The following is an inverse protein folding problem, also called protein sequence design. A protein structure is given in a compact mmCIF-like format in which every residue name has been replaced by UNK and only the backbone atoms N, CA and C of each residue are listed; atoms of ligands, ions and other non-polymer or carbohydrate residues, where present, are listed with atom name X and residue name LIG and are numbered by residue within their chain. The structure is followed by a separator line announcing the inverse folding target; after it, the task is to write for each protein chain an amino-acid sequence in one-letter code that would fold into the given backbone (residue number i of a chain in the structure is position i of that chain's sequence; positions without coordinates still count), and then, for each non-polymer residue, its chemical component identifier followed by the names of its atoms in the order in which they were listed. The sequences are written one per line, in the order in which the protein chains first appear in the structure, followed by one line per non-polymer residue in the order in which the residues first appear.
data_IF_317279836435
#
_entry.id   IF_317279836435
#
_cell.length_a   1.000
_cell.length_b   1.000
_cell.length_c   1.000
_cell.angle_alpha   90.00
_cell.angle_beta   90.00
_cell.angle_gamma   90.00
#
_symmetry.space_group_name_H-M   'P 1'
#
loop_
_entity.id
_entity.type
_entity.pdbx_description
1 polymer ?
#
# COMPACT_ATOMS: atom_id res chain seq x y z
N UNK A 1 53.29 -16.07 -8.71
CA UNK A 1 52.57 -16.44 -8.48
C UNK A 1 51.56 -15.61 -8.64
N UNK A 2 51.67 -14.53 -8.42
CA UNK A 2 51.20 -13.02 -8.27
C UNK A 2 50.39 -12.56 -9.78
N UNK A 3 50.85 -12.23 -10.72
CA UNK A 3 50.76 -11.62 -11.84
C UNK A 3 49.88 -12.67 -12.53
N UNK A 4 49.48 -13.85 -12.56
CA UNK A 4 48.56 -14.69 -13.35
C UNK A 4 47.08 -14.77 -12.93
N UNK A 5 46.98 -14.76 -11.18
CA UNK A 5 45.48 -14.29 -10.61
C UNK A 5 44.92 -12.80 -11.10
N UNK A 6 45.97 -12.04 -11.29
CA UNK A 6 44.93 -10.58 -11.65
C UNK A 6 44.79 -10.89 -12.62
N UNK A 7 45.25 -11.21 -13.94
CA UNK A 7 44.93 -11.13 -15.08
C UNK A 7 43.71 -12.40 -15.53
N UNK A 8 43.42 -12.99 -14.82
CA UNK A 8 42.34 -14.07 -14.78
C UNK A 8 41.19 -13.11 -14.33
N UNK A 9 41.53 -12.37 -13.18
CA UNK A 9 40.25 -10.99 -12.62
C UNK A 9 39.80 -10.15 -13.73
N UNK A 10 40.91 -9.25 -14.08
CA UNK A 10 40.27 -8.57 -15.23
C UNK A 10 39.34 -8.68 -16.61
N UNK A 11 38.90 -10.41 -16.34
CA UNK A 11 38.81 -10.77 -17.66
C UNK A 11 36.96 -10.54 -17.76
N UNK A 12 36.27 -10.17 -16.61
CA UNK A 12 35.10 -10.24 -16.22
C UNK A 12 34.56 -8.81 -15.45
N UNK A 13 35.25 -8.22 -15.36
CA UNK A 13 34.50 -6.86 -15.04
C UNK A 13 34.11 -5.78 -15.95
N UNK A 14 33.40 -4.37 -16.08
CA UNK A 14 32.74 -3.82 -16.63
C UNK A 14 32.98 -2.55 -15.59
N UNK A 15 32.62 -1.81 -16.59
CA UNK A 15 32.86 -0.36 -16.03
C UNK A 15 31.59 0.67 -16.85
N UNK A 16 30.89 0.81 -15.67
CA UNK A 16 29.35 1.39 -16.30
C UNK A 16 28.99 3.12 -15.66
N UNK A 17 28.05 3.83 -16.22
CA UNK A 17 27.53 4.73 -15.57
C UNK A 17 26.50 4.08 -14.58
N UNK A 18 26.45 4.99 -13.34
CA UNK A 18 25.83 4.05 -12.11
C UNK A 18 24.68 5.16 -12.13
N UNK A 19 23.80 4.50 -11.48
CA UNK A 19 22.58 5.31 -10.88
C UNK A 19 22.52 4.70 -9.37
N UNK A 20 22.01 5.30 -8.57
CA UNK A 20 21.50 5.38 -7.06
C UNK A 20 20.03 5.04 -6.91
N UNK A 21 19.61 3.92 -7.02
CA UNK A 21 17.59 4.13 -6.96
C UNK A 21 17.71 4.55 -5.11
N UNK A 22 16.27 5.32 -5.02
CA UNK A 22 15.60 5.40 -3.85
C UNK A 22 14.79 4.03 -3.42
N UNK A 23 14.52 3.51 -2.53
CA UNK A 23 13.19 2.60 -2.52
C UNK A 23 13.09 1.71 -3.42
N UNK A 24 13.85 1.27 -4.41
CA UNK A 24 13.34 0.69 -5.72
C UNK A 24 14.48 0.05 -6.11
N UNK A 25 14.31 -1.38 -6.33
CA UNK A 25 15.10 -2.50 -6.94
C UNK A 25 14.94 -3.15 -8.07
N UNK A 26 15.60 -3.44 -8.92
CA UNK A 26 15.38 -3.25 -10.79
C UNK A 26 15.86 -4.99 -9.99
N UNK A 27 15.07 -6.04 -10.93
CA UNK A 27 15.25 -7.15 -11.38
C UNK A 27 15.94 -7.74 -12.85
N UNK A 28 16.50 -8.68 -13.37
CA UNK A 28 16.78 -9.21 -14.42
C UNK A 28 15.51 -9.94 -14.67
N UNK A 29 15.78 -9.53 -16.48
CA UNK A 29 14.21 -9.80 -17.27
C UNK A 29 12.98 -8.96 -16.94
N UNK A 30 12.96 -7.45 -16.47
CA UNK A 30 11.83 -7.38 -16.02
C UNK A 30 12.50 -5.49 -16.73
N UNK A 31 10.96 -4.89 -16.94
CA UNK A 31 10.90 -3.92 -17.60
C UNK A 31 10.44 -2.54 -16.43
N UNK A 32 11.19 -1.64 -16.04
CA UNK A 32 10.69 -0.57 -15.19
C UNK A 32 10.82 0.58 -15.44
N UNK A 33 9.90 1.66 -15.17
CA UNK A 33 10.31 3.22 -15.39
C UNK A 33 10.29 3.60 -14.06
N UNK A 34 11.45 4.75 -14.00
CA UNK A 34 11.35 5.20 -12.76
C UNK A 34 11.58 7.23 -13.22
N UNK A 35 11.84 8.03 -12.58
CA UNK A 35 12.26 9.24 -12.29
C UNK A 35 13.32 9.67 -12.10
N UNK A 36 14.19 10.29 -12.90
CA UNK A 36 15.37 10.90 -12.35
C UNK A 36 15.29 12.51 -12.20
N UNK A 37 15.37 13.08 -10.85
CA UNK A 37 15.37 13.99 -10.72
C UNK A 37 17.33 15.06 -10.12
N UNK A 38 18.40 13.83 -10.17
CA UNK A 38 19.35 14.19 -9.62
C UNK A 38 20.68 14.58 -10.83
N UNK A 39 21.25 15.96 -10.18
CA UNK A 39 22.19 16.02 -12.10
C UNK A 39 22.91 15.17 -12.45
N UNK A 40 23.75 14.50 -11.22
CA UNK A 40 24.80 13.51 -11.50
C UNK A 40 24.12 12.04 -12.22
N UNK A 41 22.82 11.63 -11.87
CA UNK A 41 21.66 10.66 -12.34
C UNK A 41 21.51 10.87 -13.97
N UNK A 42 21.07 11.90 -14.30
CA UNK A 42 20.97 12.80 -15.34
C UNK A 42 22.03 12.42 -15.99
N UNK A 43 23.23 12.74 -15.81
CA UNK A 43 24.93 13.15 -16.63
C UNK A 43 24.97 11.79 -17.00
N UNK A 44 24.55 10.60 -15.65
CA UNK A 44 24.66 9.19 -15.96
C UNK A 44 24.01 8.35 -17.17
N UNK A 45 22.84 8.67 -17.28
CA UNK A 45 22.12 8.44 -18.58
C UNK A 45 22.34 9.17 -19.82
N UNK A 46 22.85 10.14 -19.98
CA UNK A 46 23.31 11.04 -21.02
C UNK A 46 24.47 10.36 -21.46
N UNK A 47 25.22 9.91 -20.26
CA UNK A 47 26.61 8.81 -20.79
C UNK A 47 25.99 7.79 -20.89
N UNK A 48 25.52 7.38 -20.17
CA UNK A 48 25.04 5.33 -20.90
C UNK A 48 24.71 5.85 -22.71
N UNK A 49 23.40 6.71 -22.77
CA UNK A 49 23.22 6.73 -23.73
C UNK A 49 24.31 7.15 -25.18
N UNK A 50 25.06 7.74 -25.11
CA UNK A 50 25.88 8.16 -26.12
C UNK A 50 27.17 6.91 -25.79
N UNK A 51 26.92 6.06 -25.17
CA UNK A 51 28.15 4.56 -25.14
C UNK A 51 27.15 3.60 -25.58
N UNK A 52 26.56 2.45 -25.28
CA UNK A 52 26.10 1.25 -25.48
C UNK A 52 24.77 1.16 -24.72
N UNK A 53 23.56 2.03 -24.57
CA UNK A 53 22.58 2.29 -24.03
C UNK A 53 22.71 1.23 -22.00
N UNK A 54 23.96 1.34 -22.10
CA UNK A 54 24.18 0.33 -20.68
C UNK A 54 24.47 0.69 -19.37
N UNK A 55 23.83 1.24 -18.17
CA UNK A 55 23.58 1.62 -16.98
C UNK A 55 23.62 0.76 -15.41
N UNK A 56 24.53 0.60 -14.90
CA UNK A 56 24.23 -0.15 -13.36
C UNK A 56 23.27 0.49 -12.52
N UNK A 57 22.45 -0.25 -12.00
CA UNK A 57 21.62 0.27 -11.37
C UNK A 57 21.57 -0.56 -9.85
N UNK A 58 21.66 0.18 -8.98
CA UNK A 58 21.50 -0.39 -7.24
C UNK A 58 20.94 0.90 -6.46
N UNK A 59 20.66 -0.39 -5.56
CA UNK A 59 19.79 0.46 -4.31
C UNK A 59 20.41 1.19 -3.41
N UNK A 60 20.15 2.57 -2.79
CA UNK A 60 20.56 3.08 -1.69
C UNK A 60 20.03 1.47 -0.09
N UNK A 61 20.73 2.07 0.70
CA UNK A 61 20.28 1.50 2.17
C UNK A 61 19.36 2.82 2.46
N UNK A 62 19.67 3.98 2.37
CA UNK A 62 19.20 4.94 3.06
C UNK A 62 18.41 5.86 1.99
N UNK A 63 17.18 6.39 2.29
CA UNK A 63 16.59 7.00 1.33
C UNK A 63 17.18 8.51 0.91
N UNK A 64 17.04 8.75 2.11
CA UNK A 64 17.68 10.17 2.38
C UNK A 64 19.21 11.01 1.95
N UNK A 65 19.50 9.63 2.04
CA UNK A 65 21.41 10.04 1.58
C UNK A 65 21.45 10.89 -0.36
N UNK A 66 21.34 11.61 0.19
CA UNK A 66 21.55 12.80 -1.68
C UNK A 66 22.71 12.17 -2.26
N UNK A 67 24.20 12.00 -2.04
CA UNK A 67 25.76 11.76 -2.13
C UNK A 67 25.70 10.65 -2.13
N UNK A 68 25.29 9.97 -2.69
CA UNK A 68 25.57 8.31 -1.98
C UNK A 68 27.22 7.89 -1.97
N UNK A 69 27.78 7.05 -0.93
CA UNK A 69 29.29 6.54 -0.84
C UNK A 69 29.08 5.36 -1.15
N UNK A 70 29.91 4.55 -1.37
CA UNK A 70 30.13 3.33 -1.80
C UNK A 70 29.31 2.09 -0.38
N UNK A 71 29.62 2.67 0.42
CA UNK A 71 28.80 2.53 1.74
C UNK A 71 27.56 2.66 1.91
N UNK A 72 26.80 3.66 1.52
CA UNK A 72 25.15 3.91 1.52
C UNK A 72 24.52 2.92 0.73
N UNK A 73 25.25 2.16 -0.41
CA UNK A 73 24.78 1.31 -1.55
C UNK A 73 24.84 -0.31 -1.18
N UNK A 74 24.39 -0.74 -1.79
CA UNK A 74 24.11 -2.44 -1.34
C UNK A 74 25.29 -2.65 -2.15
N UNK A 75 25.70 -4.61 -1.85
CA UNK A 75 26.20 -4.78 -2.97
C UNK A 75 25.99 -5.15 -4.21
N UNK A 76 24.67 -5.65 -4.63
CA UNK A 76 24.27 -6.22 -5.74
C UNK A 76 23.46 -4.99 -6.17
N UNK A 77 23.57 -5.10 -7.52
CA UNK A 77 22.25 -4.51 -8.17
C UNK A 77 22.48 -5.03 -9.73
N UNK A 78 21.99 -4.46 -10.70
CA UNK A 78 21.70 -5.33 -11.82
C UNK A 78 22.12 -3.91 -13.11
N UNK A 79 22.91 -4.78 -14.16
CA UNK A 79 22.91 -4.27 -15.59
C UNK A 79 21.76 -3.88 -15.85
N UNK A 80 21.35 -3.14 -16.48
CA UNK A 80 20.46 -2.73 -17.39
C UNK A 80 20.26 -2.14 -18.69
N UNK A 81 19.21 -2.01 -19.65
CA UNK A 81 19.73 -1.60 -21.07
C UNK A 81 18.59 -0.36 -20.81
N UNK A 82 19.16 0.79 -21.48
CA UNK A 82 18.26 1.70 -21.65
C UNK A 82 17.28 1.73 -22.73
N UNK A 83 15.85 1.73 -22.32
CA UNK A 83 14.95 1.14 -23.87
C UNK A 83 14.45 2.81 -24.22
N UNK A 84 14.10 4.10 -23.21
CA UNK A 84 13.68 4.71 -23.68
C UNK A 84 13.81 5.91 -22.36
N UNK A 85 14.02 7.41 -22.83
CA UNK A 85 14.27 8.28 -22.20
C UNK A 85 13.23 9.56 -22.56
N UNK A 86 12.37 9.62 -21.94
CA UNK A 86 11.69 10.92 -21.73
C UNK A 86 12.18 12.33 -21.03
N UNK A 87 12.07 13.33 -21.54
CA UNK A 87 12.32 14.04 -20.75
C UNK A 87 11.17 15.37 -20.19
N UNK A 88 11.00 15.59 -18.85
CA UNK A 88 9.70 15.77 -18.40
C UNK A 88 9.85 17.09 -18.41
N UNK A 89 11.14 17.58 -17.51
CA UNK A 89 11.21 18.79 -17.52
C UNK A 89 13.09 19.29 -17.60
N UNK A 90 13.83 20.37 -17.23
CA UNK A 90 15.34 20.55 -17.39
C UNK A 90 15.83 19.80 -16.17
N UNK A 91 15.05 19.50 -15.39
CA UNK A 91 15.88 18.84 -14.12
C UNK A 91 14.73 17.37 -14.10
N UNK A 92 13.94 16.94 -14.49
CA UNK A 92 13.61 15.67 -13.98
C UNK A 92 13.47 14.70 -16.06
N UNK A 93 13.94 13.88 -15.57
CA UNK A 93 14.04 12.36 -16.59
C UNK A 93 13.00 11.28 -16.36
N UNK A 94 12.50 11.05 -17.08
CA UNK A 94 11.47 9.40 -16.98
C UNK A 94 11.83 8.42 -17.95
N UNK A 95 12.57 7.47 -17.64
CA UNK A 95 13.27 6.29 -18.06
C UNK A 95 12.18 5.26 -17.94
N UNK A 96 13.11 4.59 -19.41
CA UNK A 96 12.15 3.15 -19.56
C UNK A 96 13.47 2.10 -19.17
N UNK A 97 13.77 1.00 -18.51
CA UNK A 97 14.96 0.36 -18.24
C UNK A 97 14.37 -1.02 -18.56
N UNK A 98 15.05 -1.74 -19.56
CA UNK A 98 15.42 -3.77 -18.67
C UNK A 98 16.34 -3.42 -18.22
N UNK A 99 16.04 -4.57 -17.15
CA UNK A 99 17.48 -5.59 -16.51
C UNK A 99 17.58 -6.48 -17.00
N UNK A 100 18.65 -6.34 -17.22
CA UNK A 100 19.85 -7.70 -18.14
C UNK A 100 20.40 -8.85 -17.03
N UNK A 101 21.00 -8.24 -16.37
CA UNK A 101 22.08 -9.10 -15.83
C UNK A 101 22.64 -8.51 -14.71
N UNK A 102 22.12 -9.37 -13.12
CA UNK A 102 23.04 -9.06 -11.94
C UNK A 102 23.92 -8.98 -11.95
N UNK A 103 24.82 -8.29 -11.26
CA UNK A 103 25.99 -7.60 -10.76
C UNK A 103 26.37 -7.12 -9.32
N UNK A 104 27.73 -7.19 -9.08
CA UNK A 104 28.52 -7.08 -7.57
C UNK A 104 29.36 -6.20 -8.25
N UNK A 105 28.59 -4.53 -7.07
CA UNK A 105 29.60 -3.80 -7.02
C UNK A 105 31.13 -3.99 -6.40
N UNK A 106 32.20 -3.43 -7.03
CA UNK A 106 33.05 -3.96 -6.81
C UNK A 106 34.10 -2.22 -6.15
N UNK A 107 33.71 -1.28 -7.09
CA UNK A 107 34.24 -0.16 -6.91
C UNK A 107 33.28 1.09 -7.22
N UNK A 108 33.53 2.03 -6.70
CA UNK A 108 32.39 3.29 -7.35
C UNK A 108 33.21 4.76 -7.11
N UNK A 109 33.19 5.38 -8.15
CA UNK A 109 34.11 6.68 -8.08
C UNK A 109 33.18 7.39 -8.39
N UNK A 110 32.92 8.06 -7.86
CA UNK A 110 32.21 9.79 -7.57
C UNK A 110 32.61 10.74 -8.26
N UNK A 111 33.15 9.99 -9.91
CA UNK A 111 33.55 11.27 -10.78
C UNK A 111 32.41 12.48 -10.58
N UNK A 112 33.42 13.70 -11.28
CA UNK A 112 32.71 15.33 -11.37
C UNK A 112 31.56 14.89 -12.02
N UNK A 113 30.98 14.68 -13.03
CA UNK A 113 30.02 14.55 -13.48
C UNK A 113 29.32 13.53 -13.47
N UNK A 114 29.26 11.99 -12.98
CA UNK A 114 28.15 11.34 -12.91
C UNK A 114 29.05 10.40 -12.07
N UNK A 115 28.13 9.46 -11.14
CA UNK A 115 28.91 7.43 -10.49
C UNK A 115 29.27 6.91 -11.66
N UNK A 116 30.42 6.17 -11.84
CA UNK A 116 31.10 5.12 -12.52
C UNK A 116 31.02 3.91 -11.23
N UNK A 117 30.86 2.91 -12.09
CA UNK A 117 30.72 1.73 -10.90
C UNK A 117 31.67 0.77 -11.99
N UNK A 118 32.35 0.18 -11.28
CA UNK A 118 33.29 -1.01 -11.81
C UNK A 118 32.33 -2.46 -10.92
N UNK A 119 31.96 -3.29 -11.72
CA UNK A 119 30.71 -4.39 -11.44
C UNK A 119 31.14 -5.28 -12.05
N UNK A 120 30.79 -6.85 -11.08
CA UNK A 120 31.19 -7.86 -11.59
C UNK A 120 29.98 -8.03 -12.36
N UNK A 121 29.67 -9.07 -13.48
CA UNK A 121 28.49 -9.63 -13.48
C UNK A 121 28.39 -11.11 -13.13
N UNK A 122 27.33 -11.44 -12.37
CA UNK A 122 27.00 -12.65 -11.85
C UNK A 122 25.98 -13.52 -12.43
N UNK A 123 27.21 -14.57 -13.19
CA UNK A 123 25.68 -15.93 -13.65
C UNK A 123 25.57 -15.90 -12.66
N UNK A 124 23.65 -17.04 -13.22
CA UNK A 124 23.36 -17.83 -12.62
C UNK A 124 23.56 -19.13 -12.65
N UNK A 125 24.16 -19.78 -11.70
CA UNK A 125 24.62 -21.39 -11.50
C UNK A 125 23.37 -22.14 -11.50
N UNK A 126 23.96 -23.29 -12.51
CA UNK A 126 22.57 -24.47 -12.60
C UNK A 126 22.59 -25.05 -11.14
N UNK A 127 21.07 -25.31 -11.19
CA UNK A 127 21.14 -26.28 -10.20
C UNK A 127 21.57 -27.64 -10.26
N UNK A 128 22.36 -27.98 -9.07
CA UNK A 128 22.84 -29.47 -9.09
C UNK A 128 21.84 -30.44 -8.87
N UNK A 129 22.15 -31.54 -9.62
CA UNK A 129 21.51 -32.95 -9.62
C UNK A 129 20.83 -33.00 -8.76
N UNK A 130 21.26 -33.30 -7.18
CA UNK A 130 20.92 -33.59 -6.22
C UNK A 130 19.83 -32.56 -5.32
N UNK A 131 19.57 -31.38 -5.98
CA UNK A 131 18.37 -30.36 -5.16
C UNK A 131 17.84 -30.00 -6.32
N UNK A 132 17.64 -30.76 -6.92
CA UNK A 132 16.38 -30.48 -8.06
C UNK A 132 14.56 -30.16 -7.84
N UNK A 133 14.69 -31.89 -6.82
CA UNK A 133 13.58 -32.09 -6.25
C UNK A 133 13.02 -31.12 -5.29
N UNK A 134 14.44 -30.36 -4.25
CA UNK A 134 14.05 -29.69 -3.52
C UNK A 134 13.62 -28.24 -3.94
N UNK A 135 13.99 -27.58 -5.24
CA UNK A 135 13.96 -26.83 -5.69
C UNK A 135 12.69 -26.93 -6.70
N UNK A 136 12.45 -28.21 -7.07
CA UNK A 136 10.66 -28.46 -7.53
C UNK A 136 9.69 -27.90 -6.40
N UNK A 137 10.09 -28.53 -5.20
CA UNK A 137 8.64 -28.41 -4.12
C UNK A 137 9.10 -27.15 -3.26
N UNK A 138 10.15 -26.14 -4.00
CA UNK A 138 9.71 -24.76 -3.24
C UNK A 138 8.80 -24.53 -4.49
N UNK A 139 8.95 -24.46 -5.51
CA UNK A 139 8.56 -24.30 -7.02
C UNK A 139 7.34 -24.21 -6.09
N UNK A 140 6.40 -25.47 -6.06
CA UNK A 140 5.03 -25.46 -5.88
C UNK A 140 4.38 -24.44 -4.66
N UNK A 141 5.40 -24.93 -3.31
CA UNK A 141 5.19 -24.47 -2.07
C UNK A 141 4.92 -22.39 -2.50
N UNK A 142 5.62 -22.31 -3.34
CA UNK A 142 5.57 -20.91 -4.20
C UNK A 142 4.42 -20.16 -4.44
N UNK A 143 4.07 -21.37 -5.51
CA UNK A 143 2.84 -21.34 -6.22
C UNK A 143 1.13 -21.36 -5.26
N UNK A 144 1.41 -21.83 -4.23
CA UNK A 144 0.68 -22.27 -3.25
C UNK A 144 0.49 -20.97 -2.30
N UNK A 145 1.42 -20.66 -1.89
CA UNK A 145 1.02 -19.96 -1.05
C UNK A 145 1.24 -18.00 -1.68
N UNK A 146 1.20 -18.03 -3.09
CA UNK A 146 0.76 -17.20 -3.98
C UNK A 146 -0.70 -17.03 -4.36
N UNK A 147 -0.88 -18.17 -4.17
CA UNK A 147 -2.57 -18.57 -4.57
C UNK A 147 -3.47 -17.54 -3.02
N UNK A 148 -2.85 -18.12 -2.09
CA UNK A 148 -3.62 -17.68 -0.87
C UNK A 148 -3.14 -16.21 -0.56
N UNK A 149 -2.40 -15.64 -0.96
CA UNK A 149 -1.40 -13.89 -0.92
C UNK A 149 -2.20 -13.43 -2.30
N UNK A 150 -3.13 -13.99 -3.40
CA UNK A 150 -3.57 -13.37 -3.94
C UNK A 150 -5.06 -12.90 -3.46
N UNK A 151 -5.65 -14.02 -2.33
CA UNK A 151 -6.97 -13.65 -1.69
C UNK A 151 -7.03 -12.83 -0.78
N UNK A 152 -5.64 -12.19 -1.01
CA UNK A 152 -6.02 -10.88 0.21
C UNK A 152 -5.35 -10.01 -0.24
N UNK A 153 -4.97 -9.61 -1.44
CA UNK A 153 -4.49 -8.76 -2.60
C UNK A 153 -4.54 -8.86 -4.05
N UNK A 154 -6.10 -8.03 -4.33
CA UNK A 154 -6.73 -8.32 -5.09
C UNK A 154 -6.47 -7.66 -6.43
N UNK A 155 -5.57 -6.42 -6.25
CA UNK A 155 -5.05 -5.18 -7.23
C UNK A 155 -3.63 -5.99 -7.94
N UNK A 156 -3.30 -7.05 -7.76
CA UNK A 156 -2.65 -7.54 -8.57
C UNK A 156 -3.09 -7.86 -10.09
N UNK A 157 -1.86 -7.21 -11.48
CA UNK A 157 -2.79 -7.35 -12.61
C UNK A 157 -2.53 -8.65 -12.89
N UNK A 158 -3.76 -8.91 -14.45
CA UNK A 158 -4.17 -10.96 -14.48
C UNK A 158 -3.35 -11.43 -15.15
N UNK A 159 -2.38 -10.20 -15.55
CA UNK A 159 -1.10 -11.17 -16.34
C UNK A 159 -0.09 -11.07 -15.83
N UNK A 160 0.27 -10.55 -14.66
CA UNK A 160 1.23 -10.80 -14.02
C UNK A 160 1.14 -12.48 -12.78
N UNK A 161 -0.25 -12.31 -12.60
CA UNK A 161 -1.11 -13.52 -11.79
C UNK A 161 -1.08 -14.78 -13.17
N UNK A 162 -0.99 -14.71 -14.15
CA UNK A 162 -0.98 -15.64 -15.03
C UNK A 162 0.52 -15.70 -15.64
N UNK A 163 1.06 -15.12 -15.51
CA UNK A 163 3.15 -15.63 -15.65
C UNK A 163 2.85 -16.25 -14.77
N UNK A 164 2.80 -16.13 -13.25
CA UNK A 164 3.43 -16.71 -12.46
C UNK A 164 3.00 -18.07 -12.10
N UNK A 165 1.44 -18.47 -12.32
CA UNK A 165 1.06 -19.73 -12.69
C UNK A 165 1.54 -20.38 -13.42
N UNK A 166 1.60 -19.66 -14.80
CA UNK A 166 2.08 -20.71 -15.92
C UNK A 166 3.45 -21.37 -16.21
N UNK A 167 4.36 -20.46 -15.31
CA UNK A 167 5.57 -20.70 -15.51
C UNK A 167 6.13 -21.88 -14.32
N UNK A 168 6.88 -22.58 -14.81
CA UNK A 168 7.52 -23.55 -13.89
C UNK A 168 9.17 -23.71 -14.08
N UNK A 169 9.70 -22.01 -14.44
CA UNK A 169 10.76 -22.28 -14.42
C UNK A 169 11.28 -21.31 -12.90
N UNK A 170 12.19 -21.71 -12.31
CA UNK A 170 12.65 -21.95 -10.68
C UNK A 170 13.63 -20.68 -10.83
N UNK A 171 14.26 -20.01 -12.13
CA UNK A 171 14.78 -18.59 -12.60
C UNK A 171 13.93 -17.27 -12.49
N UNK A 172 12.90 -17.42 -13.60
CA UNK A 172 12.07 -16.66 -13.77
C UNK A 172 11.07 -16.50 -12.51
N UNK A 173 10.68 -17.42 -11.63
CA UNK A 173 9.76 -17.39 -10.66
C UNK A 173 10.66 -16.11 -9.59
N UNK A 174 11.87 -16.65 -9.48
CA UNK A 174 12.49 -16.14 -8.39
C UNK A 174 13.48 -14.45 -8.74
N UNK A 175 12.94 -14.35 -10.22
CA UNK A 175 12.88 -12.84 -10.95
C UNK A 175 11.81 -11.85 -10.90
N UNK A 176 10.69 -12.55 -11.34
CA UNK A 176 9.66 -12.13 -11.69
C UNK A 176 8.87 -11.81 -10.82
N UNK A 177 8.62 -12.92 -9.68
CA UNK A 177 7.78 -12.73 -8.62
C UNK A 177 7.97 -11.32 -7.60
N UNK A 178 9.22 -11.05 -6.99
CA UNK A 178 9.95 -9.87 -6.38
C UNK A 178 9.88 -8.77 -7.21
N UNK A 179 9.81 -8.83 -8.65
CA UNK A 179 9.65 -7.26 -9.41
C UNK A 179 8.52 -7.02 -9.41
N UNK A 180 7.53 -7.71 -9.72
CA UNK A 180 6.16 -7.63 -9.36
C UNK A 180 4.72 -7.67 -8.75
N UNK A 181 5.80 -8.08 -6.93
CA UNK A 181 4.89 -8.22 -6.08
C UNK A 181 5.13 -6.85 -5.07
N UNK A 182 4.13 -6.48 -4.16
CA UNK A 182 4.27 -5.06 -3.35
C UNK A 182 5.37 -6.19 -2.44
N UNK A 183 6.46 -6.45 -2.42
CA UNK A 183 7.12 -6.62 -1.36
C UNK A 183 8.26 -5.12 -0.95
N UNK A 184 8.34 -4.60 0.25
CA UNK A 184 9.40 -3.88 0.96
C UNK A 184 10.54 -3.70 -0.05
N UNK A 185 11.28 -2.92 -0.71
CA UNK A 185 12.55 -2.54 -1.23
C UNK A 185 13.53 -2.86 -0.72
N UNK A 186 13.43 -3.35 0.55
CA UNK A 186 14.86 -4.13 1.94
C UNK A 186 14.76 -5.29 1.32
N UNK A 187 13.48 -6.24 1.53
CA UNK A 187 13.40 -7.78 1.04
C UNK A 187 13.80 -7.93 -0.64
N UNK A 188 13.18 -7.61 -1.43
CA UNK A 188 13.31 -7.27 -2.69
C UNK A 188 15.10 -7.22 -3.11
N UNK A 189 15.91 -6.78 -1.90
CA UNK A 189 17.09 -6.72 -2.40
C UNK A 189 17.68 -7.74 -1.25
N UNK A 190 17.07 -8.30 -0.57
CA UNK A 190 17.67 -9.42 -0.12
C UNK A 190 17.68 -10.46 -0.72
N UNK A 191 16.11 -10.79 -1.72
CA UNK A 191 16.27 -11.57 -2.79
C UNK A 191 17.48 -11.57 -3.71
N UNK A 192 17.29 -10.49 -4.27
CA UNK A 192 18.62 -9.89 -4.97
C UNK A 192 19.98 -10.43 -4.63
N UNK A 193 20.24 -9.92 -3.18
CA UNK A 193 21.98 -10.39 -2.63
C UNK A 193 22.09 -12.23 -2.48
N UNK A 194 20.95 -12.73 -2.66
CA UNK A 194 21.54 -14.38 -2.80
C UNK A 194 22.22 -14.61 -3.95
N UNK A 195 22.94 -15.54 -3.86
CA UNK A 195 24.01 -16.04 -4.17
C UNK A 195 23.25 -17.31 -5.10
N UNK A 196 22.61 -17.82 -4.90
CA UNK A 196 21.99 -19.51 -5.38
C UNK A 196 20.64 -19.29 -5.72
N UNK A 197 20.25 -19.49 -6.52
CA UNK A 197 18.66 -20.12 -7.13
C UNK A 197 18.08 -20.59 -6.17
N UNK A 198 18.49 -21.89 -5.34
CA UNK A 198 17.74 -22.19 -4.15
C UNK A 198 17.41 -21.17 -2.92
N UNK A 199 18.79 -20.27 -2.13
CA UNK A 199 18.67 -19.19 -1.42
C UNK A 199 17.56 -18.44 -2.02
N UNK A 200 17.75 -17.86 -3.00
CA UNK A 200 16.52 -16.86 -3.56
C UNK A 200 15.06 -17.17 -3.56
N UNK A 201 14.86 -18.79 -3.80
CA UNK A 201 13.56 -18.97 -3.85
C UNK A 201 13.22 -19.52 -2.21
N UNK A 202 13.67 -19.67 -1.44
CA UNK A 202 13.51 -20.00 -0.23
C UNK A 202 13.66 -18.50 1.21
N UNK A 203 14.26 -17.49 0.43
CA UNK A 203 14.22 -16.24 0.95
C UNK A 203 12.94 -15.42 0.14
N UNK A 204 12.70 -16.00 -1.00
CA UNK A 204 11.10 -15.16 -1.77
C UNK A 204 10.15 -16.21 -1.04
N UNK A 205 10.02 -17.14 -0.64
CA UNK A 205 8.68 -17.90 0.11
C UNK A 205 8.80 -17.89 1.86
N UNK A 206 9.91 -17.48 2.26
CA UNK A 206 9.77 -16.91 3.36
C UNK A 206 9.07 -15.45 3.69
N UNK A 207 9.21 -14.65 2.71
CA UNK A 207 8.82 -12.72 2.59
C UNK A 207 7.45 -13.52 1.96
N UNK A 208 7.35 -14.17 0.91
CA UNK A 208 6.00 -14.36 0.54
C UNK A 208 5.02 -14.56 1.72
N UNK A 209 4.86 -15.72 2.01
CA UNK A 209 4.44 -16.41 4.10
C UNK A 209 4.19 -14.73 4.63
N UNK A 210 5.28 -14.52 4.74
CA UNK A 210 5.01 -13.35 6.06
C UNK A 210 4.45 -12.04 5.74
N UNK A 211 4.33 -11.81 4.39
CA UNK A 211 3.43 -10.93 3.50
C UNK A 211 2.12 -11.34 3.67
N UNK A 212 1.71 -12.64 3.03
CA UNK A 212 0.41 -13.43 3.74
C UNK A 212 0.36 -12.92 4.75
N UNK A 213 0.61 -13.11 5.65
CA UNK A 213 -0.23 -13.01 7.21
C UNK A 213 -0.13 -11.96 7.76
N UNK A 214 0.51 -10.83 6.99
CA UNK A 214 0.41 -9.37 7.57
C UNK A 214 -0.78 -8.82 6.79
N UNK A 215 -1.27 -9.18 5.55
CA UNK A 215 -2.20 -9.19 4.62
C UNK A 215 -3.49 -9.77 5.38
N UNK A 216 -3.29 -10.57 5.94
CA UNK A 216 -4.63 -11.68 6.74
C UNK A 216 -4.88 -10.55 7.54
N UNK A 217 -3.75 -10.91 8.54
CA UNK A 217 -4.55 -9.64 9.70
C UNK A 217 -4.68 -8.11 9.39
N UNK A 218 -4.31 -7.63 8.69
CA UNK A 218 -4.84 -6.39 8.13
C UNK A 218 -6.66 -6.46 7.53
N UNK A 219 -7.05 -7.41 6.92
CA UNK A 219 -7.97 -7.80 6.62
C UNK A 219 -8.78 -7.84 7.80
N UNK A 220 -8.34 -8.98 8.85
CA UNK A 220 -9.32 -9.34 10.09
C UNK A 220 -9.42 -8.02 10.71
N UNK A 221 -8.19 -7.08 10.66
CA UNK A 221 -8.02 -5.17 11.76
C UNK A 221 -9.62 -4.55 10.63
N UNK A 222 -9.25 -4.94 9.68
CA UNK A 222 -10.34 -3.80 8.97
C UNK A 222 -11.83 -3.97 8.87
N UNK A 223 -11.94 -5.84 9.34
CA UNK A 223 -13.06 -6.06 8.78
C UNK A 223 -13.82 -6.17 10.59
N UNK A 224 -13.54 -5.90 11.90
CA UNK A 224 -13.56 -5.66 12.74
C UNK A 224 -13.63 -3.71 13.22
N UNK A 225 -13.19 -3.11 12.48
CA UNK A 225 -13.08 -1.50 12.47
C UNK A 225 -14.32 -1.47 11.49
N UNK A 226 -14.76 -1.83 10.39
CA UNK A 226 -15.63 -1.47 9.80
C UNK A 226 -17.08 -2.32 10.59
N UNK A 227 -16.80 -3.16 11.47
CA UNK A 227 -18.09 -4.10 12.23
C UNK A 227 -18.11 -2.96 13.14
N UNK A 228 -17.95 -2.11 13.94
CA UNK A 228 -17.54 -1.37 15.21
C UNK A 228 -18.15 -0.13 14.64
N UNK A 229 -17.74 0.55 13.51
CA UNK A 229 -18.41 1.95 12.83
C UNK A 229 -19.93 1.50 12.63
N UNK A 230 -20.02 0.41 12.02
CA UNK A 230 -21.79 -0.37 11.48
C UNK A 230 -22.63 0.08 12.61
N UNK A 231 -22.05 -0.85 13.71
CA UNK A 231 -22.92 -0.34 15.37
C UNK A 231 -22.82 0.48 15.47
N UNK A 232 -21.45 1.53 15.70
CA UNK A 232 -21.40 2.90 16.29
C UNK A 232 -22.77 3.62 15.19
N UNK A 233 -22.52 3.43 13.92
CA UNK A 233 -24.13 4.26 13.23
C UNK A 233 -25.24 3.69 13.26
N UNK A 234 -25.52 2.17 13.54
CA UNK A 234 -27.03 1.87 14.10
C UNK A 234 -27.02 2.44 15.39
N UNK A 235 -26.17 2.61 16.23
CA UNK A 235 -26.50 2.99 17.93
C UNK A 235 -26.98 4.74 18.23
N UNK A 236 -26.64 5.51 17.36
CA UNK A 236 -26.53 6.62 16.83
C UNK A 236 -27.86 6.59 16.04
N UNK A 237 -28.21 5.91 14.77
CA UNK A 237 -29.40 6.62 14.51
C UNK A 237 -30.89 5.98 15.71
N UNK A 238 -30.44 5.22 15.94
CA UNK A 238 -31.46 4.43 17.15
C UNK A 238 -31.58 5.61 18.08
N UNK A 239 -30.40 6.27 18.49
CA UNK A 239 -30.98 7.34 19.85
C UNK A 239 -31.37 8.40 18.91
N UNK A 240 -31.18 9.11 18.19
CA UNK A 240 -31.61 10.16 17.23
C UNK A 240 -33.32 9.63 17.44
N UNK A 241 -33.77 8.43 16.73
CA UNK A 241 -34.78 7.98 16.94
C UNK A 241 -35.65 8.16 17.94
N UNK A 242 -35.32 7.73 19.37
CA UNK A 242 -35.68 7.81 20.30
C UNK A 242 -35.75 9.42 21.07
N UNK A 243 -35.07 10.33 20.52
CA UNK A 243 -34.68 11.54 21.19
C UNK A 243 -35.93 12.46 20.10
N UNK A 244 -36.35 11.73 18.75
CA UNK A 244 -37.46 12.43 18.11
C UNK A 244 -39.00 11.89 18.22
N UNK A 245 -38.95 10.33 19.05
CA UNK A 245 -40.33 9.87 19.98
C UNK A 245 -40.34 10.63 21.16
N UNK A 246 -39.30 10.89 21.89
CA UNK A 246 -39.89 11.48 23.33
C UNK A 246 -39.93 13.00 22.68
N UNK A 247 -39.26 14.03 21.82
CA UNK A 247 -40.11 15.30 21.76
C UNK A 247 -41.42 15.35 21.41
N UNK A 248 -41.99 14.20 20.52
CA UNK A 248 -43.36 14.19 20.08
C UNK A 248 -43.48 13.84 20.95
N UNK A 249 -43.61 13.11 22.16
CA UNK A 249 -44.24 12.86 23.24
C UNK A 249 -44.47 13.40 24.37
N UNK A 250 -43.55 14.52 24.93
CA UNK A 250 -43.44 15.76 25.06
C UNK A 250 -44.31 16.78 24.83
N UNK A 251 -44.31 16.70 23.29
CA UNK A 251 -45.37 17.84 22.76
C UNK A 251 -46.91 17.54 23.51
N UNK A 252 -47.36 15.96 23.04
CA UNK A 252 -48.03 15.82 23.80
C UNK A 252 -48.54 15.58 24.80
N UNK A 253 -48.03 16.17 26.15
CA UNK A 253 -48.01 16.29 27.35
C UNK A 253 -49.18 17.25 27.56
N UNK A 254 -47.80 18.23 26.99
CA UNK A 254 -48.53 19.53 26.87
C UNK A 254 -49.79 19.98 26.24
N UNK A 255 -50.29 19.77 25.27
CA UNK A 255 -51.39 19.59 24.84
C UNK A 255 -52.56 18.72 25.69
N UNK A 256 -52.24 17.77 26.37
CA UNK A 256 -53.14 17.27 27.98
C UNK A 256 -52.61 18.11 28.94
N UNK A 257 -52.21 18.90 28.96
CA UNK A 257 -52.26 19.83 30.38
C UNK A 257 -52.78 21.39 29.93
N UNK A 258 -52.73 21.72 28.45
CA UNK A 258 -53.76 22.57 28.35
C UNK A 258 -55.05 22.76 27.88
N UNK A 259 -55.65 20.71 27.62
CA UNK A 259 -56.81 20.85 27.69
C UNK A 259 -57.76 20.69 29.14
N UNK A 260 -56.72 20.19 30.03
CA UNK A 260 -56.98 20.16 31.46
C UNK A 260 -57.42 21.23 31.84
N UNK A 261 -56.55 22.16 31.36
CA UNK A 261 -56.84 23.97 31.91
C UNK A 261 -57.91 24.45 31.51
N UNK A 262 -57.91 24.30 30.18
CA UNK A 262 -59.17 24.30 29.63
C UNK A 262 -60.51 23.72 29.96
N UNK A 263 -60.66 22.59 30.50
CA UNK A 263 -61.96 21.69 30.90
C UNK A 263 -62.35 22.26 32.25
N UNK A 264 -61.02 22.93 33.29
CA UNK A 264 -61.51 23.73 34.50
C UNK A 264 -61.74 25.14 34.29
N UNK A 265 -61.31 25.21 33.29
CA UNK A 265 -62.17 27.14 33.08
C UNK A 265 -63.61 27.09 32.42
N UNK A 266 -64.04 25.74 31.77
CA UNK A 266 -65.34 25.60 31.19
C UNK A 266 -65.67 25.22 32.51
N UNK A 267 -65.46 24.22 33.24
CA UNK A 267 -66.56 24.10 34.52
C UNK A 267 -66.35 25.39 35.35
N UNK A 268 -65.52 26.60 35.53
CA UNK A 268 -65.94 27.47 36.87
C UNK A 268 -66.96 28.52 35.93
N UNK A 269 -66.87 28.65 34.42
CA UNK A 269 -67.67 29.45 33.92
C UNK A 269 -68.89 28.75 34.62
N UNK A 270 -69.13 27.31 34.23
CA UNK A 270 -70.72 26.91 34.65
C UNK A 270 -71.07 26.93 35.82
N UNK A 271 -70.38 27.01 36.67
CA UNK A 271 -70.66 27.23 38.05
C UNK A 271 -70.85 28.91 38.44
N UNK A 272 -70.32 29.73 37.68
CA UNK A 272 -70.59 31.14 37.66
C UNK A 272 -72.40 31.51 37.35
N UNK A 273 -72.00 30.62 36.16
CA UNK A 273 -73.87 30.96 34.95
C UNK A 273 -74.94 29.95 35.86
N UNK A 274 -74.85 29.32 36.58
CA UNK A 274 -75.43 28.84 37.93
C UNK A 274 -75.80 29.36 38.73
N UNK A 275 -74.72 29.81 39.46
CA UNK A 275 -75.36 31.20 40.27
C UNK A 275 -75.78 32.35 40.03
N UNK A 276 -75.70 32.93 38.69
CA UNK A 276 -75.69 34.52 38.17
C UNK A 276 -77.49 33.28 37.68
N UNK A 277 -78.47 32.34 37.85
CA UNK A 277 -79.29 32.11 37.37
C UNK A 277 -80.41 31.94 38.81
N UNK A 278 -79.72 31.13 39.47
CA UNK A 278 -80.08 31.30 40.98
C UNK A 278 -80.81 33.40 41.44
N UNK A 279 -79.63 33.61 41.64
CA UNK A 279 -79.37 35.05 41.93
C UNK A 279 -80.56 35.73 41.05
N UNK A 280 -81.11 35.33 39.97
CA UNK A 280 -81.94 35.69 38.78
C UNK A 280 -83.04 35.60 39.20
N UNK A 281 -83.44 33.98 40.05
CA UNK A 281 -84.44 33.60 40.27
C UNK A 281 -85.08 33.94 41.29
N UNK A 282 -84.40 34.17 42.40
CA UNK A 282 -84.60 35.06 43.38
C UNK A 282 -85.18 36.35 43.50
N UNK A 283 -84.76 37.75 42.25
CA UNK A 283 -84.74 38.44 42.15
C UNK A 283 -86.56 38.68 41.43
N UNK A 284 -87.10 37.65 40.74
CA UNK A 284 -88.14 37.55 40.22
C UNK A 284 -89.33 37.02 40.86
N UNK A 285 -89.30 36.58 42.47
CA UNK A 285 -90.25 35.88 43.47
C UNK A 285 -90.48 36.94 44.66
N UNK A 286 -90.32 38.34 44.25
CA UNK A 286 -90.84 39.23 45.46
C UNK A 286 -92.14 38.97 45.53
N UNK A 287 -93.22 38.64 46.16
CA UNK A 287 -94.28 39.06 46.53
C UNK A 287 -95.02 40.94 46.60
N UNK A 288 -95.47 40.69 45.69
CA UNK A 288 -96.12 42.23 46.14
C UNK A 288 -97.35 42.01 46.71
N UNK A 289 -97.07 42.65 48.46
CA UNK A 289 -98.11 42.78 49.36
C UNK A 289 -98.38 44.05 49.38
N UNK A 290 -99.36 44.15 48.97
CA UNK A 290 -100.48 45.56 49.23
C UNK A 290 -102.33 45.16 48.99
N UNK A 291 -102.77 45.05 50.37
CA UNK A 291 -104.14 45.38 50.79
C UNK A 291 -105.45 45.07 50.42
#
# INVERSE_FOLDING_TARGET
MSEKVKIKIARNVVHLPAIALRGLVVFPNNVVHFEVGRTKSIAAIEAAMHANSSVFLIAQREMDIEEPTIRDLYTYGVIAEIKQVLRVSDDLVKVLVEGKTRARLLELDAGEKYLQATVRPVAVRGIAADKRNQVEALVRSLKDCFEEYLSYSPQISKDVVYNIISSDSPLFLSEYMPANLLFKYEDKQTILNESTLLGRLEKLLEILRRETKILHIEKDIQSKVNEQMDKNQRDYYLREQMRAISNELDDFDDTREEAEEYKAKIDSMNKEIETLKTVSYTHLTLPTIYS
#
